data_IF_691250134015
#
_entry.id   IF_691250134015
#
_cell.length_a   1.000
_cell.length_b   1.000
_cell.length_c   1.000
_cell.angle_alpha   90.00
_cell.angle_beta   90.00
_cell.angle_gamma   90.00
#
_symmetry.space_group_name_H-M   'P 1'
#
loop_
_entity.id
_entity.type
_entity.pdbx_description
1 polymer ?
#
# COMPACT_ATOMS: atom_id res chain seq x y z
N UNK A 1 -57.11 -56.72 2.11
CA UNK A 1 -55.99 -55.52 1.94
C UNK A 1 -57.29 -54.77 2.76
N UNK A 2 -56.62 -53.21 3.24
CA UNK A 2 -55.02 -52.98 3.08
C UNK A 2 -54.57 -52.63 4.83
N UNK A 3 -53.68 -52.77 5.19
CA UNK A 3 -52.95 -52.12 6.61
C UNK A 3 -52.82 -50.83 5.82
N UNK A 4 -53.20 -50.04 7.41
CA UNK A 4 -53.26 -48.50 7.28
C UNK A 4 -51.57 -47.95 7.74
N UNK A 5 -50.56 -48.05 7.57
CA UNK A 5 -49.40 -47.35 7.56
C UNK A 5 -49.44 -45.81 7.91
N UNK A 6 -49.10 -46.36 9.35
CA UNK A 6 -49.21 -44.57 9.88
C UNK A 6 -47.53 -44.63 9.38
N UNK A 7 -47.26 -43.18 9.08
CA UNK A 7 -46.06 -42.48 8.57
C UNK A 7 -46.04 -41.62 10.05
N UNK A 8 -44.93 -41.93 10.69
CA UNK A 8 -44.32 -41.21 12.00
C UNK A 8 -43.32 -39.88 11.23
N UNK A 9 -43.47 -38.84 11.12
CA UNK A 9 -42.60 -37.46 10.75
C UNK A 9 -41.66 -37.17 12.27
N UNK A 10 -40.45 -38.14 11.69
CA UNK A 10 -39.50 -37.34 12.47
C UNK A 10 -39.14 -35.51 12.39
N UNK A 11 -39.46 -34.76 12.85
CA UNK A 11 -38.73 -33.27 12.71
C UNK A 11 -37.55 -33.19 12.90
N UNK A 12 -36.52 -33.57 12.26
CA UNK A 12 -35.01 -33.41 13.15
C UNK A 12 -34.72 -31.57 13.04
N UNK A 13 -34.75 -31.37 14.40
CA UNK A 13 -34.06 -29.81 14.61
C UNK A 13 -32.71 -29.75 14.15
N UNK A 14 -32.17 -29.32 13.02
CA UNK A 14 -30.84 -29.09 13.03
C UNK A 14 -30.89 -28.02 13.45
N UNK A 15 -30.26 -27.76 14.79
CA UNK A 15 -29.91 -26.37 15.33
C UNK A 15 -28.70 -25.14 14.68
N UNK A 16 -29.42 -24.08 13.90
CA UNK A 16 -28.00 -23.50 13.77
C UNK A 16 -26.95 -23.22 14.90
N UNK A 17 -25.93 -23.67 14.72
CA UNK A 17 -24.54 -22.97 15.23
C UNK A 17 -24.23 -21.87 14.78
N UNK A 18 -24.41 -20.58 15.27
CA UNK A 18 -23.65 -19.45 14.25
C UNK A 18 -22.09 -19.82 15.02
N UNK A 19 -20.77 -19.66 14.06
CA UNK A 19 -19.73 -19.73 14.74
C UNK A 19 -19.17 -18.15 14.52
N UNK A 20 -19.17 -17.62 15.53
CA UNK A 20 -18.94 -16.02 15.41
C UNK A 20 -16.98 -16.15 15.12
N UNK A 21 -16.94 -15.67 14.10
CA UNK A 21 -15.27 -15.49 13.47
C UNK A 21 -15.28 -14.54 14.41
N UNK A 22 -14.30 -14.20 15.14
CA UNK A 22 -13.77 -13.61 15.58
C UNK A 22 -12.55 -12.94 15.02
N UNK A 23 -13.08 -11.57 14.75
CA UNK A 23 -11.64 -10.87 13.33
C UNK A 23 -10.59 -10.75 14.51
N UNK A 24 -9.55 -11.52 13.87
CA UNK A 24 -8.23 -11.65 14.37
C UNK A 24 -7.36 -10.00 14.45
N UNK A 25 -7.56 -8.89 15.39
CA UNK A 25 -6.63 -7.87 15.38
C UNK A 25 -5.30 -8.35 14.60
N UNK A 26 -5.24 -7.03 13.29
CA UNK A 26 -3.99 -6.98 12.05
C UNK A 26 -2.86 -7.20 12.99
N UNK A 27 -1.93 -8.24 13.11
CA UNK A 27 -0.53 -8.30 13.57
C UNK A 27 -0.37 -6.54 13.64
N UNK A 28 -0.31 -6.19 14.57
CA UNK A 28 0.58 -5.10 14.96
C UNK A 28 2.17 -5.00 14.24
N UNK A 29 2.52 -4.29 13.24
CA UNK A 29 3.36 -4.23 12.02
C UNK A 29 5.30 -4.07 12.87
N UNK A 30 4.74 -4.08 14.64
CA UNK A 30 5.93 -3.51 14.98
C UNK A 30 6.21 -2.27 15.09
N UNK A 31 5.54 -1.19 14.92
CA UNK A 31 5.80 0.46 14.71
C UNK A 31 4.74 0.82 15.24
N UNK A 32 4.95 2.47 16.19
CA UNK A 32 3.68 3.63 16.04
C UNK A 32 3.11 4.28 14.58
N UNK A 33 1.54 4.46 14.56
CA UNK A 33 1.67 5.60 13.78
C UNK A 33 2.63 6.87 13.57
N UNK A 34 2.90 7.64 14.98
CA UNK A 34 4.01 8.39 15.07
C UNK A 34 5.43 8.32 14.14
N UNK A 35 6.48 6.85 14.41
CA UNK A 35 7.10 6.54 13.40
C UNK A 35 6.79 6.73 12.51
N UNK A 36 5.52 6.36 11.86
CA UNK A 36 5.26 6.24 10.15
C UNK A 36 5.04 7.34 9.45
N UNK A 37 4.62 8.32 10.56
CA UNK A 37 4.54 9.59 10.29
C UNK A 37 5.86 10.92 10.46
N UNK A 38 6.44 10.45 11.66
CA UNK A 38 7.89 10.83 10.95
C UNK A 38 9.17 10.65 10.01
N UNK A 39 8.51 9.20 9.52
CA UNK A 39 9.38 8.31 8.54
C UNK A 39 8.45 9.15 6.96
N UNK A 40 7.63 9.52 7.14
CA UNK A 40 6.64 10.54 6.07
C UNK A 40 8.07 11.45 5.54
N UNK A 41 7.87 12.24 6.38
CA UNK A 41 8.40 13.70 6.75
C UNK A 41 10.08 13.28 6.60
N UNK A 42 10.87 12.98 6.48
CA UNK A 42 12.58 12.29 6.50
C UNK A 42 12.18 11.71 4.93
N UNK A 43 11.05 10.57 4.60
CA UNK A 43 11.43 10.35 3.22
C UNK A 43 11.01 11.17 2.01
N UNK A 44 10.34 12.03 2.33
CA UNK A 44 10.09 13.31 1.93
C UNK A 44 11.26 14.24 1.01
N UNK A 45 11.95 14.26 2.54
CA UNK A 45 13.25 15.55 2.59
C UNK A 45 14.49 14.54 1.48
N UNK A 46 14.62 13.28 2.17
CA UNK A 46 16.01 12.44 2.08
C UNK A 46 15.83 11.79 0.25
N UNK A 47 14.12 11.44 -0.20
CA UNK A 47 13.87 9.57 -0.25
C UNK A 47 13.28 10.57 -1.47
N UNK A 48 12.27 10.90 -1.65
CA UNK A 48 11.06 11.15 -2.66
C UNK A 48 11.57 11.81 -3.82
N UNK A 49 12.65 12.51 -3.88
CA UNK A 49 13.59 13.41 -5.27
C UNK A 49 13.48 12.04 -6.31
N UNK A 50 13.77 10.65 -6.11
CA UNK A 50 14.64 9.86 -7.02
C UNK A 50 13.30 8.84 -7.11
N UNK A 51 12.91 8.14 -5.72
CA UNK A 51 11.79 7.74 -5.37
C UNK A 51 10.08 7.38 -5.53
N UNK A 52 9.79 9.04 -5.94
CA UNK A 52 8.56 9.28 -6.06
C UNK A 52 7.97 9.93 -4.94
N UNK A 53 7.30 10.62 -4.94
CA UNK A 53 6.26 10.97 -3.49
C UNK A 53 5.09 10.11 -2.87
N UNK A 54 4.81 9.57 -3.80
CA UNK A 54 3.81 7.96 -3.49
C UNK A 54 4.71 7.06 -3.14
N UNK A 55 5.72 6.76 -3.35
CA UNK A 55 6.85 5.81 -3.76
C UNK A 55 6.75 5.02 -4.84
N UNK A 56 5.95 5.70 -6.12
CA UNK A 56 5.67 5.26 -7.29
C UNK A 56 7.25 5.05 -8.29
N UNK A 57 8.47 5.56 -7.87
CA UNK A 57 9.75 5.12 -8.33
C UNK A 57 9.94 6.26 -9.79
N UNK A 58 10.28 7.13 -9.47
CA UNK A 58 10.88 7.68 -10.63
C UNK A 58 11.79 8.06 -11.64
N UNK A 59 13.00 7.94 -10.69
CA UNK A 59 14.57 7.64 -11.28
C UNK A 59 15.13 6.37 -10.64
N UNK A 60 14.83 6.25 -9.59
CA UNK A 60 15.01 4.92 -8.61
C UNK A 60 13.35 3.77 -8.69
N UNK A 61 14.08 2.59 -8.64
CA UNK A 61 12.91 2.03 -8.31
C UNK A 61 11.40 2.30 -7.39
N UNK A 62 10.83 1.96 -7.13
CA UNK A 62 9.34 1.90 -7.05
C UNK A 62 9.67 1.40 -5.44
N UNK A 63 8.78 1.85 -4.36
CA UNK A 63 8.69 1.07 -2.91
C UNK A 63 7.50 0.48 -2.67
N UNK A 64 6.62 0.81 -3.97
CA UNK A 64 5.56 0.52 -2.97
C UNK A 64 5.17 -0.74 -4.22
N UNK A 65 4.40 -2.09 -3.21
CA UNK A 65 3.78 -2.99 -3.77
C UNK A 65 4.76 -4.01 -3.49
N UNK A 66 3.76 -5.26 -4.16
CA UNK A 66 4.16 -6.69 -3.33
C UNK A 66 5.36 -7.43 -3.70
N UNK A 67 5.74 -7.01 -5.10
CA UNK A 67 7.13 -7.33 -5.55
C UNK A 67 8.38 -6.42 -4.97
N UNK A 68 8.07 -5.22 -4.06
CA UNK A 68 9.08 -4.66 -3.47
C UNK A 68 9.43 -5.22 -1.90
N UNK A 69 8.21 -5.20 -1.33
CA UNK A 69 7.78 -5.93 -0.35
C UNK A 69 8.58 -7.20 0.14
N UNK A 70 8.81 -7.88 -0.76
CA UNK A 70 9.51 -9.24 -1.12
C UNK A 70 10.71 -9.47 -1.12
N UNK A 71 11.26 -8.15 -1.85
CA UNK A 71 12.61 -7.79 -2.54
C UNK A 71 14.09 -7.86 -0.64
N UNK A 72 13.09 -7.90 0.24
CA UNK A 72 13.79 -7.75 1.69
C UNK A 72 12.66 -9.00 2.59
N UNK A 73 13.62 -10.21 3.11
CA UNK A 73 12.81 -10.78 3.65
C UNK A 73 12.17 -10.27 5.26
N UNK A 74 13.14 -8.97 6.07
CA UNK A 74 12.39 -8.32 6.85
C UNK A 74 13.49 -7.13 6.98
N UNK A 75 12.56 -6.23 7.93
CA UNK A 75 13.09 -4.54 8.09
C UNK A 75 14.37 -4.73 8.47
N UNK A 76 15.10 -5.81 8.83
CA UNK A 76 16.20 -5.47 9.60
C UNK A 76 17.33 -5.65 8.17
N UNK A 77 16.80 -6.13 7.14
CA UNK A 77 17.40 -6.68 5.78
C UNK A 77 17.49 -5.31 5.25
N UNK A 78 16.14 -5.05 5.06
CA UNK A 78 16.09 -3.34 4.34
C UNK A 78 16.35 -2.37 5.17
N UNK A 79 17.01 -2.74 6.49
CA UNK A 79 17.48 -1.48 7.52
C UNK A 79 19.31 -1.54 6.96
N UNK A 80 19.86 -2.49 6.93
CA UNK A 80 21.12 -2.89 6.20
C UNK A 80 21.36 -2.40 5.28
N UNK A 81 20.97 -2.41 4.02
CA UNK A 81 20.91 -1.62 2.86
C UNK A 81 20.77 -0.04 2.59
N UNK A 82 19.58 0.11 3.59
CA UNK A 82 19.42 1.54 3.27
C UNK A 82 20.53 3.02 4.24
N UNK A 83 20.74 1.75 5.55
CA UNK A 83 21.90 2.75 6.68
C UNK A 83 22.89 2.67 5.91
N UNK A 84 23.59 1.78 4.73
CA UNK A 84 24.91 2.00 3.61
C UNK A 84 24.68 2.57 2.64
N UNK A 85 23.74 2.31 2.09
CA UNK A 85 23.71 2.56 0.72
C UNK A 85 23.11 4.27 -0.13
N UNK A 86 22.03 4.09 1.09
CA UNK A 86 21.34 5.50 0.93
C UNK A 86 21.25 7.01 2.24
N UNK A 87 21.63 7.84 1.59
CA UNK A 87 20.94 8.55 -0.08
C UNK A 87 22.28 7.80 -0.81
N UNK A 88 22.29 7.85 -2.21
CA UNK A 88 23.74 7.32 -3.16
C UNK A 88 24.73 8.81 -3.03
N UNK A 89 23.91 10.26 -2.64
CA UNK A 89 24.98 11.42 -2.30
C UNK A 89 25.37 11.44 -1.07
N UNK A 90 24.85 10.83 -0.27
CA UNK A 90 25.42 10.44 1.22
C UNK A 90 25.28 9.87 2.32
N UNK A 91 25.76 8.64 1.65
CA UNK A 91 25.47 7.08 2.52
C UNK A 91 25.36 7.16 4.19
N UNK A 92 24.39 6.53 4.53
CA UNK A 92 24.80 6.38 5.89
C UNK A 92 24.39 7.45 7.07
N UNK A 93 23.98 8.84 6.13
CA UNK A 93 24.01 10.34 6.96
C UNK A 93 23.06 10.32 8.07
N UNK A 94 21.81 10.30 7.58
CA UNK A 94 20.29 10.13 8.35
C UNK A 94 20.30 9.60 9.58
N UNK A 95 21.48 8.49 10.11
CA UNK A 95 21.37 7.84 11.85
C UNK A 95 20.04 6.93 11.47
N UNK A 96 20.08 6.42 12.87
CA UNK A 96 19.49 4.98 13.07
C UNK A 96 17.82 5.31 12.92
N UNK A 97 17.62 6.14 13.77
CA UNK A 97 16.21 6.71 14.00
C UNK A 97 15.06 6.68 12.93
N UNK A 98 16.28 7.99 12.52
CA UNK A 98 15.66 8.55 10.83
C UNK A 98 15.51 7.04 9.80
N UNK A 99 16.34 6.21 10.04
CA UNK A 99 15.90 5.02 9.09
C UNK A 99 14.84 4.10 9.34
N UNK A 100 15.13 3.92 10.56
CA UNK A 100 14.07 3.26 10.96
C UNK A 100 12.25 3.82 10.94
N UNK A 101 12.24 5.20 11.22
CA UNK A 101 11.36 5.90 10.91
C UNK A 101 10.66 5.68 9.67
N UNK A 102 11.96 5.86 8.84
CA UNK A 102 11.41 5.86 6.87
C UNK A 102 11.14 4.22 6.00
N UNK A 103 11.48 3.42 7.28
CA UNK A 103 11.11 1.76 7.43
C UNK A 103 9.55 1.75 7.71
N UNK A 104 9.02 2.24 9.01
CA UNK A 104 7.63 2.07 9.43
C UNK A 104 6.98 3.46 8.44
N UNK A 105 7.69 3.81 7.92
CA UNK A 105 6.51 4.76 6.63
C UNK A 105 6.39 3.60 5.44
N UNK A 106 7.34 3.17 4.84
CA UNK A 106 7.68 2.49 3.85
C UNK A 106 6.24 1.14 3.88
N UNK A 107 6.41 0.85 5.39
CA UNK A 107 5.51 -0.50 5.91
C UNK A 107 4.01 0.08 5.76
N UNK A 108 3.91 1.21 6.40
CA UNK A 108 2.56 1.83 6.45
C UNK A 108 2.09 1.97 4.98
N UNK A 109 2.61 2.81 4.06
CA UNK A 109 2.56 3.05 2.60
C UNK A 109 1.54 1.41 2.06
N UNK A 110 2.63 0.39 2.16
CA UNK A 110 2.48 -0.87 1.70
C UNK A 110 0.81 -1.57 2.43
N UNK A 111 0.49 -1.05 3.19
CA UNK A 111 -0.83 -1.38 4.07
C UNK A 111 -0.62 -1.99 5.21
N UNK A 112 0.88 -2.21 6.27
CA UNK A 112 1.10 -3.03 7.05
C UNK A 112 0.64 -1.77 8.17
N UNK A 113 -0.02 -2.25 8.99
CA UNK A 113 -0.84 -1.76 10.58
C UNK A 113 0.33 -1.09 11.51
N UNK A 114 -0.25 0.14 12.05
CA UNK A 114 0.67 0.54 13.22
C UNK A 114 -0.24 -0.01 14.72
N UNK A 115 1.14 -0.15 15.55
CA UNK A 115 0.43 -0.42 16.78
C UNK A 115 0.98 0.08 17.90
N UNK A 116 0.85 -0.22 19.00
CA UNK A 116 0.97 1.10 20.17
C UNK A 116 2.84 0.45 21.03
N UNK A 117 3.64 -0.16 19.81
CA UNK A 117 4.76 -0.65 20.68
C UNK A 117 5.91 0.37 19.73
N UNK A 118 6.97 0.84 19.68
CA UNK A 118 7.57 1.27 18.58
C UNK A 118 8.91 0.55 18.03
N UNK A 119 9.06 0.48 17.03
CA UNK A 119 9.83 -0.04 16.19
C UNK A 119 11.41 0.37 16.59
N UNK A 120 11.91 -0.10 17.47
CA UNK A 120 13.49 -0.06 18.04
C UNK A 120 14.60 -0.66 17.05
N UNK A 121 15.70 -0.20 16.93
CA UNK A 121 16.86 -0.67 16.69
C UNK A 121 17.20 -1.98 16.61
N UNK A 122 18.24 -2.65 16.18
CA UNK A 122 19.25 -3.83 16.38
C UNK A 122 17.87 -4.92 15.94
N UNK A 123 18.15 -6.10 16.53
CA UNK A 123 17.93 -7.47 16.48
C UNK A 123 16.19 -7.81 16.60
N UNK A 124 15.60 -6.79 17.32
CA UNK A 124 14.30 -7.33 16.63
C UNK A 124 13.32 -6.40 15.29
N UNK A 125 14.24 -5.68 14.27
CA UNK A 125 14.14 -5.30 12.88
C UNK A 125 13.74 -6.64 12.42
N UNK A 126 15.03 -7.83 11.87
CA UNK A 126 15.01 -8.98 11.61
C UNK A 126 14.04 -9.86 11.90
N UNK A 127 12.86 -9.74 12.88
CA UNK A 127 11.72 -10.35 13.08
C UNK A 127 10.70 -10.38 12.31
N UNK A 128 10.52 -8.53 11.74
CA UNK A 128 9.40 -8.58 11.61
C UNK A 128 9.77 -8.73 9.78
N UNK A 129 8.50 -9.56 9.33
CA UNK A 129 8.43 -9.62 7.64
C UNK A 129 8.06 -8.74 7.41
N UNK A 130 8.40 -8.02 5.89
CA UNK A 130 7.60 -6.60 5.75
C UNK A 130 6.67 -7.56 4.48
N UNK A 131 6.88 -8.60 3.88
CA UNK A 131 5.71 -9.18 2.97
C UNK A 131 4.03 -9.69 4.27
N UNK A 132 4.78 -10.39 4.94
CA UNK A 132 4.05 -10.63 5.99
C UNK A 132 3.09 -9.53 6.56
N UNK A 133 3.82 -8.64 7.37
CA UNK A 133 3.15 -7.41 7.55
C UNK A 133 2.20 -6.67 6.92
N UNK A 134 2.82 -6.28 5.42
CA UNK A 134 2.00 -5.65 4.61
C UNK A 134 0.49 -6.22 4.18
N UNK A 135 1.30 -7.46 3.69
CA UNK A 135 -0.39 -8.53 3.39
C UNK A 135 -1.42 -8.63 4.21
N UNK A 136 -0.84 -9.20 5.68
CA UNK A 136 -1.81 -9.05 7.02
C UNK A 136 -2.54 -7.78 7.03
N UNK A 137 -2.01 -6.21 6.84
CA UNK A 137 -2.26 -5.24 6.83
C UNK A 137 -3.29 -4.95 5.95
N UNK A 138 -2.93 -4.88 4.74
CA UNK A 138 -4.02 -5.10 3.34
C UNK A 138 -5.27 -6.07 3.58
N UNK A 139 -5.17 -7.16 3.82
CA UNK A 139 -6.27 -7.97 4.29
C UNK A 139 -7.17 -7.83 5.56
N UNK A 140 -6.75 -6.95 6.64
CA UNK A 140 -7.46 -6.85 7.40
C UNK A 140 -8.53 -4.83 7.10
N UNK A 141 -7.60 -4.11 6.05
CA UNK A 141 -7.73 -3.16 5.40
C UNK A 141 -9.47 -3.45 4.51
N UNK A 142 -9.33 -4.71 3.83
CA UNK A 142 -10.30 -5.07 2.95
C UNK A 142 -11.91 -6.00 3.64
N UNK A 143 -11.45 -6.34 5.45
CA UNK A 143 -12.52 -7.36 6.02
C UNK A 143 -13.11 -5.84 6.85
N UNK A 144 -12.78 -4.70 6.93
CA UNK A 144 -13.11 -3.78 7.83
C UNK A 144 -14.15 -3.28 6.83
N UNK A 145 -13.98 -3.02 5.05
CA UNK A 145 -14.50 -2.39 3.78
C UNK A 145 -16.08 -3.35 4.07
N UNK A 146 -16.08 -4.46 4.26
CA UNK A 146 -17.08 -5.63 4.01
C UNK A 146 -18.32 -5.36 5.15
N UNK A 147 -17.86 -4.72 6.35
CA UNK A 147 -18.88 -4.91 7.67
C UNK A 147 -19.63 -3.19 7.80
N UNK A 148 -19.93 -2.59 5.88
CA UNK A 148 -20.86 -1.47 6.73
C UNK A 148 -21.80 -1.80 6.22
N UNK A 149 -22.88 -1.78 7.03
CA UNK A 149 -24.42 -2.30 6.46
C UNK A 149 -24.77 -0.81 5.70
N UNK A 150 -25.33 -1.41 4.49
CA UNK A 150 -25.96 -0.46 3.50
C UNK A 150 -27.50 -0.67 4.19
N UNK A 151 -27.65 0.58 5.23
CA UNK A 151 -29.29 0.94 4.68
C UNK A 151 -28.90 2.65 5.33
N UNK A 152 -29.93 3.06 4.72
CA UNK A 152 -30.80 4.55 4.91
C UNK A 152 -30.09 5.57 4.67
N UNK A 153 -30.65 6.08 3.79
CA UNK A 153 -30.51 7.84 2.74
C UNK A 153 -31.21 8.24 4.29
N UNK A 154 -30.19 9.19 4.56
CA UNK A 154 -30.66 10.71 4.92
C UNK A 154 -29.82 12.01 5.16
N UNK A 155 -29.74 12.96 4.05
CA UNK A 155 -29.34 14.08 4.39
C UNK A 155 -27.80 14.17 4.80
N UNK A 156 -26.78 14.00 3.91
CA UNK A 156 -25.37 15.19 4.11
C UNK A 156 -25.89 15.27 2.87
N UNK A 157 -25.45 16.72 2.36
CA UNK A 157 -25.38 16.96 1.07
C UNK A 157 -23.72 16.35 0.39
N UNK A 158 -23.28 15.78 -0.17
CA UNK A 158 -21.96 15.59 -0.42
C UNK A 158 -21.34 16.18 -1.32
N UNK A 159 -20.29 16.95 -0.64
CA UNK A 159 -19.00 17.68 -1.88
C UNK A 159 -18.95 17.20 -2.78
N UNK A 160 -18.99 18.32 -3.43
CA UNK A 160 -18.55 17.49 -4.93
C UNK A 160 -17.20 16.96 -5.01
N UNK A 161 -16.43 16.28 -5.67
CA UNK A 161 -15.63 15.64 -5.82
C UNK A 161 -14.93 16.13 -7.14
N UNK A 162 -14.03 17.50 -6.85
CA UNK A 162 -14.06 18.48 -8.09
C UNK A 162 -12.30 18.72 -7.86
N UNK A 163 -11.46 17.68 -8.02
CA UNK A 163 -10.16 17.45 -8.66
C UNK A 163 -9.62 16.49 -9.71
N UNK A 164 -10.29 15.91 -10.35
CA UNK A 164 -10.18 15.77 -11.23
C UNK A 164 -9.28 16.80 -12.47
N UNK A 165 -7.91 16.66 -12.75
CA UNK A 165 -7.27 16.96 -13.55
C UNK A 165 -8.09 17.15 -15.06
N UNK A 166 -7.94 18.42 -15.64
CA UNK A 166 -8.74 18.38 -17.43
C UNK A 166 -9.81 18.49 -17.01
N UNK A 167 -10.94 19.56 -16.48
CA UNK A 167 -11.68 20.39 -16.67
C UNK A 167 -12.19 21.33 -16.17
N UNK A 168 -12.12 22.61 -16.98
CA UNK A 168 -12.78 24.01 -16.62
C UNK A 168 -13.69 24.36 -15.82
N UNK A 169 -13.39 24.76 -14.54
CA UNK A 169 -14.81 25.58 -13.99
C UNK A 169 -15.75 26.59 -14.26
N UNK A 170 -17.05 26.73 -14.24
CA UNK A 170 -17.66 27.63 -14.81
C UNK A 170 -17.93 28.20 -14.08
N UNK A 171 -17.56 29.93 -14.55
CA UNK A 171 -17.49 31.33 -14.12
C UNK A 171 -16.10 31.75 -14.86
N UNK A 172 -14.77 31.31 -14.66
CA UNK A 172 -13.63 32.09 -14.93
C UNK A 172 -13.49 32.13 -16.71
N UNK A 173 -13.20 33.52 -16.78
CA UNK A 173 -12.55 33.85 -18.27
C UNK A 173 -11.57 33.42 -18.47
N UNK A 174 -10.81 33.12 -19.08
CA UNK A 174 -9.44 32.40 -19.49
C UNK A 174 -8.55 33.29 -19.61
N UNK A 175 -7.30 33.52 -19.45
CA UNK A 175 -6.32 34.27 -20.00
C UNK A 175 -6.39 33.81 -20.96
N UNK A 176 -5.61 34.92 -21.73
CA UNK A 176 -5.39 34.92 -23.55
C UNK A 176 -4.28 33.52 -23.79
N UNK A 177 -5.05 32.39 -24.61
CA UNK A 177 -3.60 31.30 -24.65
C UNK A 177 -2.34 31.78 -25.37
N UNK A 178 -1.64 30.99 -24.76
CA UNK A 178 -0.40 30.88 -25.05
C UNK A 178 -0.62 29.57 -25.64
N UNK A 179 -0.04 29.84 -27.14
CA UNK A 179 -0.30 28.48 -27.95
C UNK A 179 0.78 27.61 -27.39
N UNK A 180 0.46 26.29 -26.84
CA UNK A 180 1.04 24.75 -26.81
C UNK A 180 1.49 24.70 -27.60
N UNK A 181 2.70 24.25 -28.85
CA UNK A 181 3.15 23.50 -29.66
C UNK A 181 2.86 22.06 -29.02
N UNK A 182 2.66 21.10 -29.84
CA UNK A 182 2.27 19.61 -29.63
C UNK A 182 3.82 19.21 -29.41
N UNK A 183 4.25 18.65 -28.32
CA UNK A 183 5.56 17.42 -28.37
C UNK A 183 4.80 16.43 -29.62
N UNK A 184 6.01 16.03 -30.07
CA UNK A 184 5.50 15.13 -31.22
C UNK A 184 6.55 13.95 -30.43
N UNK A 185 5.42 13.18 -29.50
CA UNK A 185 6.43 12.04 -28.94
C UNK A 185 6.63 11.08 -30.07
N UNK A 186 8.20 10.43 -30.22
CA UNK A 186 8.21 9.82 -31.15
C UNK A 186 7.67 8.28 -30.61
N UNK A 187 6.80 7.53 -31.72
CA UNK A 187 6.48 6.09 -30.85
C UNK A 187 7.99 4.89 -31.22
N UNK A 188 7.44 4.06 -29.98
CA UNK A 188 8.34 3.03 -29.50
C UNK A 188 9.55 2.78 -29.08
N UNK A 189 9.74 2.04 -27.85
CA UNK A 189 9.83 0.43 -27.51
C UNK A 189 9.13 -0.21 -27.00
N UNK A 190 8.36 -0.93 -27.48
CA UNK A 190 7.14 -2.25 -26.67
C UNK A 190 8.31 -3.32 -26.51
N UNK A 191 8.45 -3.84 -24.84
CA UNK A 191 8.72 -5.07 -24.50
C UNK A 191 8.64 -6.27 -24.76
N UNK A 192 9.52 -7.04 -25.17
CA UNK A 192 8.78 -8.23 -26.61
C UNK A 192 9.48 -8.36 -27.83
N UNK A 193 10.46 -7.28 -28.20
CA UNK A 193 10.55 -7.89 -29.75
C UNK A 193 11.85 -7.94 -29.62
N UNK A 194 13.23 -8.84 -30.53
CA UNK A 194 13.83 -9.24 -30.78
C UNK A 194 15.04 -8.00 -31.50
N UNK A 195 16.24 -7.31 -30.63
CA UNK A 195 16.58 -6.09 -31.51
C UNK A 195 17.43 -6.47 -32.69
N UNK A 196 17.42 -5.72 -33.61
CA UNK A 196 18.45 -5.80 -35.01
C UNK A 196 19.73 -6.14 -34.63
N UNK A 197 20.46 -7.69 -34.94
CA UNK A 197 21.91 -7.44 -35.04
C UNK A 197 22.24 -6.75 -35.89
N UNK A 198 23.49 -5.69 -35.27
CA UNK A 198 24.65 -5.29 -36.00
C UNK A 198 25.95 -6.10 -36.68
N UNK A 199 25.33 -6.01 -38.48
CA UNK A 199 26.84 -6.96 -38.88
C UNK A 199 27.76 -6.41 -39.09
N UNK A 200 28.57 -7.51 -38.59
CA UNK A 200 30.20 -6.61 -38.77
C UNK A 200 30.81 -6.26 -40.09
N UNK A 201 31.43 -4.89 -39.70
CA UNK A 201 32.81 -5.02 -40.72
C UNK A 201 34.09 -5.45 -40.82
#
# INVERSE_FOLDING_TARGET
MPLRLRRLILASSFGLVAVSIAAGSAAAAGFTAEQAAAGQSAYNTNCARCHGARLEGTEAPALVGTDVMQNWETAGGLYDFISVAMPPDAPGALGEETYINIIAYIMSFNGAQPGDVPMAAGEGLYKISLAAETAAGAAAAQDAGADTPETAAADSTPVPQAYTWGKQLPGGSPPAAAQQAKPAVPQAYTWGKQLPQASPQ
#
